data_IF_007194736092
#
_entry.id   IF_007194736092
#
_cell.length_a   1.000
_cell.length_b   1.000
_cell.length_c   1.000
_cell.angle_alpha   90.00
_cell.angle_beta   90.00
_cell.angle_gamma   90.00
#
_symmetry.space_group_name_H-M   'P 1'
#
loop_
_entity.id
_entity.type
_entity.pdbx_description
1 polymer ?
#
# COMPACT_ATOMS: atom_id res chain seq x y z
N UNK A 1 -12.67 -35.53 44.63
CA UNK A 1 -11.39 -35.46 43.56
C UNK A 1 -11.80 -35.45 42.40
N UNK A 2 -13.13 -36.06 41.51
CA UNK A 2 -13.57 -35.91 40.18
C UNK A 2 -13.75 -34.72 40.16
N UNK A 3 -14.75 -33.61 40.69
CA UNK A 3 -14.86 -32.41 40.10
C UNK A 3 -14.02 -31.57 39.90
N UNK A 4 -12.73 -31.57 40.43
CA UNK A 4 -11.85 -30.83 39.91
C UNK A 4 -10.71 -30.22 39.04
N UNK A 5 -11.01 -32.10 38.13
CA UNK A 5 -10.69 -32.32 36.91
C UNK A 5 -12.02 -32.00 36.03
N UNK A 6 -12.77 -31.99 35.90
CA UNK A 6 -14.01 -31.94 35.25
C UNK A 6 -14.05 -29.73 34.74
N UNK A 7 -13.85 -29.10 36.36
CA UNK A 7 -13.87 -27.69 36.19
C UNK A 7 -12.72 -27.54 35.43
N UNK A 8 -11.62 -27.81 35.65
CA UNK A 8 -10.28 -27.06 34.48
C UNK A 8 -10.31 -27.97 33.51
N UNK A 9 -11.16 -28.63 32.58
CA UNK A 9 -11.45 -28.55 31.32
C UNK A 9 -12.43 -27.89 30.81
N UNK A 10 -13.43 -27.69 31.44
CA UNK A 10 -14.46 -26.83 30.75
C UNK A 10 -13.85 -25.37 30.84
N UNK A 11 -12.88 -24.97 31.66
CA UNK A 11 -12.24 -23.25 31.51
C UNK A 11 -11.19 -23.42 30.55
N UNK A 12 -10.85 -24.74 29.74
CA UNK A 12 -9.16 -24.62 28.95
C UNK A 12 -10.27 -25.02 27.40
N UNK A 13 -11.57 -25.24 27.15
CA UNK A 13 -12.43 -25.05 26.12
C UNK A 13 -12.56 -23.43 26.00
N UNK A 14 -13.21 -22.96 26.65
CA UNK A 14 -13.39 -21.44 26.60
C UNK A 14 -12.64 -20.46 26.21
N UNK A 15 -11.45 -20.66 26.89
CA UNK A 15 -9.75 -19.99 26.22
C UNK A 15 -9.71 -20.38 24.95
N UNK A 16 -9.83 -21.53 23.99
CA UNK A 16 -9.72 -21.85 22.79
C UNK A 16 -10.80 -21.17 21.88
N UNK A 17 -11.81 -20.54 22.09
CA UNK A 17 -12.65 -20.27 21.32
C UNK A 17 -12.50 -18.54 21.49
N UNK A 18 -11.50 -17.76 22.08
CA UNK A 18 -11.54 -16.89 21.78
C UNK A 18 -10.00 -15.84 20.76
N UNK A 19 -9.14 -16.86 20.70
CA UNK A 19 -7.84 -16.92 19.89
C UNK A 19 -8.40 -16.96 18.43
N UNK A 20 -9.50 -17.44 18.02
CA UNK A 20 -9.59 -17.73 16.67
C UNK A 20 -10.32 -16.04 15.92
N UNK A 21 -10.06 -15.50 16.45
CA UNK A 21 -10.61 -13.60 15.42
C UNK A 21 -9.99 -14.09 14.68
N UNK A 22 -10.63 -13.99 12.55
CA UNK A 22 -10.08 -13.85 11.97
C UNK A 22 -9.31 -12.38 11.54
N UNK A 23 -7.45 -12.30 11.88
CA UNK A 23 -7.38 -11.06 11.92
C UNK A 23 -7.06 -11.01 10.55
N UNK A 24 -8.18 -10.04 10.03
CA UNK A 24 -8.39 -8.99 8.83
C UNK A 24 -7.15 -8.51 8.50
N UNK A 25 -5.97 -9.46 7.94
CA UNK A 25 -5.21 -8.75 6.82
C UNK A 25 -5.67 -7.73 6.46
N UNK A 26 -5.03 -6.28 6.68
CA UNK A 26 -4.82 -5.10 6.05
C UNK A 26 -3.83 -5.86 4.66
N UNK A 27 -4.40 -5.89 3.50
CA UNK A 27 -3.73 -5.56 2.15
C UNK A 27 -3.25 -4.44 1.99
N UNK A 28 -1.81 -4.89 2.32
CA UNK A 28 -0.96 -3.87 2.12
C UNK A 28 -1.47 -2.88 1.08
N UNK A 29 -1.27 -1.20 1.30
CA UNK A 29 -1.90 -0.33 0.08
C UNK A 29 -0.95 -0.72 -0.90
N UNK A 30 -1.81 -0.91 -2.06
CA UNK A 30 -0.68 -1.09 -3.65
C UNK A 30 0.08 0.34 -3.75
N UNK A 31 1.16 0.34 -3.71
CA UNK A 31 2.09 1.36 -4.10
C UNK A 31 2.57 1.65 -5.76
N UNK A 32 1.98 2.57 -6.05
CA UNK A 32 1.91 3.13 -7.60
C UNK A 32 3.21 4.14 -7.75
N UNK A 33 4.42 3.71 -8.57
CA UNK A 33 5.12 4.71 -8.46
C UNK A 33 5.30 5.66 -10.06
N UNK A 34 4.66 6.71 -9.99
CA UNK A 34 4.84 7.37 -11.18
C UNK A 34 6.38 8.54 -11.71
N UNK A 35 7.36 8.11 -12.71
CA UNK A 35 8.11 8.37 -12.92
C UNK A 35 8.26 9.51 -14.05
N UNK A 36 8.02 11.00 -13.76
CA UNK A 36 7.76 11.95 -15.22
C UNK A 36 9.16 11.88 -15.91
N UNK A 37 10.09 11.83 -15.19
CA UNK A 37 11.46 12.30 -15.73
C UNK A 37 11.43 13.53 -16.25
N UNK A 38 12.75 14.14 -16.39
CA UNK A 38 13.08 15.13 -17.06
C UNK A 38 12.58 16.12 -17.97
N UNK A 39 12.01 17.54 -17.93
CA UNK A 39 11.65 18.10 -19.09
C UNK A 39 11.89 17.96 -20.12
N UNK A 40 12.01 17.46 -21.51
CA UNK A 40 12.38 17.65 -22.47
C UNK A 40 12.72 18.71 -22.89
N UNK A 41 11.34 19.73 -23.37
CA UNK A 41 11.36 20.47 -24.28
C UNK A 41 10.46 21.48 -23.14
N UNK A 42 11.16 22.51 -23.14
CA UNK A 42 10.78 23.77 -21.87
C UNK A 42 10.18 24.53 -22.95
N UNK A 43 8.74 25.60 -22.14
CA UNK A 43 8.00 26.74 -22.96
C UNK A 43 7.64 26.13 -24.55
N UNK A 44 7.60 25.00 -24.94
CA UNK A 44 6.85 24.82 -26.26
C UNK A 44 5.47 24.66 -26.39
N UNK A 45 5.12 25.56 -27.71
CA UNK A 45 3.59 25.37 -27.85
C UNK A 45 3.36 24.31 -28.64
N UNK A 46 1.91 23.66 -27.43
CA UNK A 46 1.81 22.65 -27.99
C UNK A 46 2.39 20.96 -27.67
N UNK A 47 3.42 21.29 -26.65
CA UNK A 47 4.17 19.80 -25.74
C UNK A 47 3.17 19.75 -24.47
N UNK A 48 3.11 18.61 -24.88
CA UNK A 48 2.46 17.72 -23.35
C UNK A 48 3.40 17.62 -22.18
N UNK A 49 2.78 18.37 -20.89
CA UNK A 49 3.28 18.03 -20.16
C UNK A 49 3.19 17.28 -19.10
N UNK A 50 4.09 16.13 -19.32
CA UNK A 50 3.83 14.42 -19.08
C UNK A 50 3.91 14.86 -17.07
N UNK A 51 4.64 15.51 -16.39
CA UNK A 51 4.79 15.74 -14.76
C UNK A 51 3.54 16.66 -14.78
N UNK A 52 2.70 17.29 -15.18
CA UNK A 52 1.09 17.58 -14.90
C UNK A 52 0.07 16.53 -14.82
N UNK A 53 0.42 15.55 -16.03
CA UNK A 53 -0.36 14.43 -16.55
C UNK A 53 -0.12 13.49 -15.21
N UNK A 54 1.14 13.39 -14.39
CA UNK A 54 1.63 12.59 -13.24
C UNK A 54 0.72 12.99 -12.23
N UNK A 55 0.36 14.42 -12.08
CA UNK A 55 0.37 15.02 -11.00
C UNK A 55 -1.09 14.95 -10.61
N UNK A 56 -1.94 14.90 -11.87
CA UNK A 56 -3.42 14.59 -12.41
C UNK A 56 -3.86 13.41 -11.72
N UNK A 57 -2.61 12.43 -12.20
CA UNK A 57 -2.90 10.89 -12.07
C UNK A 57 -2.71 10.49 -10.41
N UNK A 58 -1.40 11.20 -9.43
CA UNK A 58 -1.65 11.32 -8.46
C UNK A 58 -2.91 11.54 -7.83
N UNK A 59 -3.21 12.62 -8.09
CA UNK A 59 -4.29 13.02 -7.75
C UNK A 59 -5.63 12.13 -7.43
N UNK A 60 -5.96 12.05 -8.45
CA UNK A 60 -7.16 10.76 -8.65
C UNK A 60 -7.01 9.65 -8.24
N UNK A 61 -5.47 8.60 -8.17
CA UNK A 61 -4.93 7.60 -7.54
C UNK A 61 -5.20 7.68 -5.91
N UNK A 62 -4.92 9.14 -5.28
CA UNK A 62 -4.83 9.45 -3.87
C UNK A 62 -6.66 9.27 -3.70
N UNK A 63 -7.25 9.13 -4.26
CA UNK A 63 -9.39 9.24 -4.09
C UNK A 63 -9.52 7.47 -4.04
N UNK A 64 -8.48 6.91 -4.58
CA UNK A 64 -8.54 5.06 -4.33
C UNK A 64 -8.23 4.38 -3.00
N UNK A 65 -9.01 4.03 -2.50
CA UNK A 65 -8.81 3.42 -0.87
C UNK A 65 -7.96 2.31 -1.12
N UNK A 66 -6.77 2.01 -0.34
CA UNK A 66 -5.85 0.89 -0.34
C UNK A 66 -5.19 1.23 -1.68
N UNK A 67 -4.49 2.52 -2.51
CA UNK A 67 -3.76 3.08 -3.00
C UNK A 67 -2.64 3.77 -2.82
N UNK A 68 -1.57 3.74 -2.98
CA UNK A 68 -0.70 4.38 -2.50
C UNK A 68 0.04 5.32 -3.35
N UNK A 69 -0.10 6.02 -4.07
CA UNK A 69 0.93 6.88 -5.38
C UNK A 69 2.20 7.66 -5.12
N UNK A 70 3.15 7.33 -5.45
CA UNK A 70 3.99 7.91 -5.25
C UNK A 70 4.85 8.51 -6.48
N UNK A 71 4.77 10.14 -6.71
CA UNK A 71 5.48 10.98 -7.45
C UNK A 71 6.87 10.93 -7.62
N UNK A 72 7.51 10.55 -8.85
CA UNK A 72 9.29 11.10 -8.83
C UNK A 72 8.89 11.95 -10.01
N UNK A 73 9.31 13.34 -9.69
CA UNK A 73 8.97 14.65 -10.64
C UNK A 73 10.14 14.47 -11.56
N UNK A 74 11.55 14.34 -11.23
CA UNK A 74 12.66 14.47 -12.61
C UNK A 74 13.11 13.04 -12.82
N UNK A 75 14.24 12.48 -13.33
CA UNK A 75 14.87 11.25 -13.93
C UNK A 75 14.40 10.18 -12.91
N UNK A 76 15.22 9.06 -12.96
CA UNK A 76 15.21 8.23 -12.23
C UNK A 76 15.61 8.11 -11.40
N UNK A 77 14.89 7.96 -9.66
CA UNK A 77 15.22 8.10 -8.51
C UNK A 77 16.68 7.77 -8.03
N UNK A 78 17.84 8.23 -7.87
CA UNK A 78 18.83 8.09 -6.66
C UNK A 78 18.73 7.24 -5.65
N UNK A 79 17.91 7.42 -4.95
CA UNK A 79 17.56 5.96 -4.11
C UNK A 79 16.64 5.09 -4.31
N UNK A 80 16.78 3.98 -4.84
CA UNK A 80 16.09 3.14 -5.31
C UNK A 80 14.89 2.42 -4.18
N UNK A 81 15.09 2.62 -3.20
CA UNK A 81 14.58 2.42 -1.86
C UNK A 81 13.19 3.03 -2.29
N UNK A 82 12.57 3.58 -2.93
CA UNK A 82 11.10 4.30 -3.64
C UNK A 82 10.78 3.25 -3.88
N UNK A 83 10.98 2.49 -4.80
CA UNK A 83 10.37 1.00 -5.44
C UNK A 83 10.04 -0.09 -4.23
N UNK A 84 10.60 0.17 -2.85
CA UNK A 84 10.15 -1.16 -1.94
C UNK A 84 8.94 -1.45 -1.76
N UNK A 85 8.32 -2.40 -1.79
CA UNK A 85 6.85 -2.56 -1.39
C UNK A 85 6.21 -2.64 -2.96
N UNK A 86 6.72 -2.19 -3.93
CA UNK A 86 6.01 -1.99 -5.32
C UNK A 86 5.65 -3.51 -5.93
N UNK A 87 4.79 -3.59 -6.02
CA UNK A 87 4.52 -4.97 -7.26
C UNK A 87 4.96 -4.69 -8.06
N UNK A 88 6.54 -4.87 -9.04
CA UNK A 88 6.06 -5.25 -11.02
C UNK A 88 5.55 -6.20 -11.49
N UNK A 89 5.43 -5.81 -12.62
CA UNK A 89 4.75 -7.12 -13.62
C UNK A 89 5.83 -7.59 -14.76
#
# INVERSE_FOLDING_TARGET
>A
MISFVRFLCCLSILISITFTAPFSRAEDSRKIILIAGEVKEVDRVGHHDYLGGCRLMQALLKQTSEVEPVLVEKDWPADESVFDGAKAL
#
